data_IF_491455045726
#
_entry.id   IF_491455045726
#
_cell.length_a   1.000
_cell.length_b   1.000
_cell.length_c   1.000
_cell.angle_alpha   90.00
_cell.angle_beta   90.00
_cell.angle_gamma   90.00
#
_symmetry.space_group_name_H-M   'P 1'
#
loop_
_entity.id
_entity.type
_entity.pdbx_description
1 polymer ?
#
# COMPACT_ATOMS: atom_id res chain seq x y z
N UNK A 1 -6.93 8.25 4.52
CA UNK A 1 -5.62 8.63 4.58
C UNK A 1 -4.89 9.50 3.87
N UNK A 2 -5.16 9.73 2.35
CA UNK A 2 -4.38 10.38 1.69
C UNK A 2 -5.36 11.10 0.92
N UNK A 3 -6.11 10.79 0.77
CA UNK A 3 -7.06 12.23 0.53
C UNK A 3 -7.14 12.86 1.48
N UNK A 4 -6.93 12.71 2.52
CA UNK A 4 -7.29 13.64 3.74
C UNK A 4 -5.52 14.80 3.88
N UNK A 5 -4.67 13.81 2.87
CA UNK A 5 -3.41 14.69 3.51
C UNK A 5 -3.47 15.75 2.35
N UNK A 6 -4.42 15.39 1.12
CA UNK A 6 -4.24 16.84 -0.05
C UNK A 6 -5.57 17.63 -0.06
N UNK A 7 -5.91 17.60 1.30
CA UNK A 7 -7.52 18.94 1.70
C UNK A 7 -6.94 20.14 2.46
N UNK A 8 -5.45 19.69 3.37
CA UNK A 8 -4.96 20.46 3.72
C UNK A 8 -4.34 21.96 2.93
N UNK A 9 -5.20 23.17 3.28
CA UNK A 9 -4.59 24.37 2.69
C UNK A 9 -3.41 25.13 2.77
N UNK A 10 -2.56 24.32 3.67
CA UNK A 10 -1.18 24.92 4.02
C UNK A 10 -0.12 24.54 3.43
N UNK A 11 -0.26 24.42 2.24
CA UNK A 11 1.01 24.30 0.94
C UNK A 11 1.93 24.12 1.71
N UNK A 12 2.89 22.86 1.51
CA UNK A 12 4.59 23.48 1.66
C UNK A 12 5.26 22.85 2.40
N UNK A 13 4.97 22.50 4.01
CA UNK A 13 5.74 22.21 4.75
C UNK A 13 5.60 20.60 5.18
N UNK A 14 6.49 19.45 4.99
CA UNK A 14 6.43 18.45 5.90
C UNK A 14 6.36 18.28 6.91
N UNK A 15 5.42 18.30 8.10
CA UNK A 15 5.33 17.82 9.03
C UNK A 15 6.37 16.75 9.92
N UNK A 16 6.96 15.42 8.98
CA UNK A 16 7.31 14.71 9.32
C UNK A 16 9.07 14.99 9.01
N UNK A 17 10.01 15.73 9.12
CA UNK A 17 11.24 16.03 8.81
C UNK A 17 12.22 14.29 8.82
N UNK A 18 11.49 13.67 9.70
CA UNK A 18 12.44 12.60 9.63
C UNK A 18 11.77 11.40 9.21
N UNK A 19 10.77 10.78 8.48
CA UNK A 19 9.78 10.34 8.26
C UNK A 19 10.09 10.25 6.71
N UNK A 20 11.01 8.76 6.03
CA UNK A 20 10.98 8.76 4.51
C UNK A 20 10.36 8.20 4.19
N UNK A 21 9.71 7.00 4.79
CA UNK A 21 8.66 6.06 4.34
C UNK A 21 7.70 6.00 5.19
N UNK A 22 6.64 5.94 4.93
CA UNK A 22 5.29 4.91 5.40
C UNK A 22 5.03 3.78 4.65
N UNK A 23 4.33 3.25 5.81
CA UNK A 23 3.75 1.50 5.46
C UNK A 23 2.41 1.73 5.91
N UNK A 24 1.43 1.72 4.96
CA UNK A 24 -0.15 1.96 5.49
C UNK A 24 -0.47 -0.24 5.75
N UNK A 25 -1.25 0.29 6.81
CA UNK A 25 -1.74 -1.20 7.30
C UNK A 25 -3.10 -0.83 7.79
N UNK A 26 -4.14 -1.83 6.91
CA UNK A 26 -5.80 -1.82 7.26
C UNK A 26 -6.11 -2.76 8.34
N UNK A 27 -5.10 -3.96 8.14
CA UNK A 27 -5.41 -4.84 9.55
C UNK A 27 -4.39 -5.67 10.07
N UNK A 28 -4.21 -5.92 11.20
CA UNK A 28 -3.37 -6.61 11.60
C UNK A 28 -3.70 -7.91 12.18
N UNK A 29 -2.85 -8.95 12.49
CA UNK A 29 -3.46 -10.48 13.17
C UNK A 29 -1.76 -10.77 13.47
N UNK A 30 -2.12 -11.74 14.25
CA UNK A 30 -1.02 -12.87 14.78
C UNK A 30 -0.03 -13.25 13.74
N UNK A 31 1.14 -13.59 13.57
CA UNK A 31 1.84 -14.19 12.94
C UNK A 31 1.43 -16.11 12.89
N UNK A 32 0.29 -16.21 12.90
CA UNK A 32 -0.58 -17.93 12.74
C UNK A 32 -1.05 -17.85 10.88
N UNK A 33 -0.54 -19.04 10.40
CA UNK A 33 -1.20 -19.02 8.99
C UNK A 33 -2.92 -18.90 9.10
N UNK A 34 -3.62 -19.49 10.28
CA UNK A 34 -4.87 -19.23 10.42
C UNK A 34 -5.52 -17.79 10.33
N UNK A 35 -5.08 -17.41 10.96
CA UNK A 35 -5.87 -16.00 11.71
C UNK A 35 -5.26 -14.81 10.32
N UNK A 36 -4.00 -15.72 9.73
CA UNK A 36 -3.42 -14.65 8.65
C UNK A 36 -4.63 -15.30 7.29
N UNK A 37 -5.43 -16.39 6.98
CA UNK A 37 -6.34 -17.14 6.25
C UNK A 37 -7.45 -15.83 6.26
N UNK A 38 -8.17 -16.02 7.72
CA UNK A 38 -9.15 -14.61 8.57
C UNK A 38 -9.23 -13.57 7.98
N UNK A 39 -7.98 -13.01 8.22
CA UNK A 39 -7.85 -11.76 7.80
C UNK A 39 -7.62 -11.20 6.66
N UNK A 40 -6.62 -11.77 5.99
CA UNK A 40 -6.75 -11.73 4.20
C UNK A 40 -7.88 -11.53 3.67
N UNK A 41 -8.89 -12.53 4.03
CA UNK A 41 -10.47 -12.73 3.74
C UNK A 41 -11.19 -10.94 3.68
N UNK A 42 -10.98 -10.97 5.06
CA UNK A 42 -11.93 -9.79 5.48
C UNK A 42 -11.66 -8.51 4.88
N UNK A 43 -10.03 -8.83 4.73
CA UNK A 43 -9.79 -7.35 4.54
C UNK A 43 -9.88 -7.23 2.55
N UNK A 44 -9.55 -8.67 2.28
CA UNK A 44 -10.40 -8.34 0.93
C UNK A 44 -11.41 -8.11 0.10
N UNK A 45 -12.45 -8.35 0.99
CA UNK A 45 -13.79 -8.40 0.29
C UNK A 45 -13.91 -6.81 0.96
N UNK A 46 -13.46 -5.91 1.89
CA UNK A 46 -13.37 -4.77 1.98
C UNK A 46 -12.80 -4.01 1.49
N UNK A 47 -11.79 -4.27 0.83
CA UNK A 47 -10.65 -2.78 0.42
C UNK A 47 -10.59 -3.21 -1.29
N UNK A 48 -10.82 -4.84 -1.60
CA UNK A 48 -10.45 -5.07 -2.90
C UNK A 48 -11.70 -4.79 -4.29
N UNK A 49 -11.04 -3.95 -5.33
CA UNK A 49 -12.30 -3.94 -6.05
C UNK A 49 -12.54 -4.54 -6.92
N UNK A 50 -14.08 -5.50 -7.11
CA UNK A 50 -14.25 -6.47 -8.00
C UNK A 50 -13.61 -6.27 -9.44
N UNK A 51 -13.17 -5.17 -10.11
CA UNK A 51 -12.89 -4.77 -10.94
C UNK A 51 -11.33 -4.41 -11.38
N UNK A 52 -10.69 -5.21 -10.55
CA UNK A 52 -9.18 -5.40 -10.34
C UNK A 52 -9.21 -6.09 -11.17
N UNK A 53 -8.51 -6.11 -12.39
CA UNK A 53 -7.33 -6.92 -13.18
C UNK A 53 -6.32 -7.30 -13.26
N UNK A 54 -5.19 -7.03 -12.79
CA UNK A 54 -4.10 -7.45 -12.15
C UNK A 54 -3.68 -7.15 -10.88
N UNK A 55 -3.04 -7.63 -10.40
CA UNK A 55 -2.32 -7.60 -8.98
C UNK A 55 -1.05 -8.16 -8.69
N UNK A 56 -0.44 -7.58 -7.48
CA UNK A 56 0.91 -8.16 -6.95
C UNK A 56 0.61 -8.28 -5.60
N UNK A 57 1.52 -9.25 -4.91
CA UNK A 57 1.81 -9.28 -3.66
C UNK A 57 3.17 -9.22 -3.39
N UNK A 58 2.85 -8.25 -2.67
CA UNK A 58 4.18 -7.20 -1.74
C UNK A 58 4.90 -8.01 -0.69
N UNK A 59 5.62 -8.63 0.17
CA UNK A 59 6.09 -9.63 0.87
C UNK A 59 7.16 -8.58 1.62
N UNK A 60 7.54 -8.64 3.06
CA UNK A 60 8.04 -8.12 3.89
C UNK A 60 8.17 -8.85 4.97
N UNK A 61 9.49 -9.48 5.79
CA UNK A 61 9.90 -9.96 6.96
C UNK A 61 10.54 -9.09 7.64
N UNK A 62 10.27 -8.30 9.13
CA UNK A 62 10.91 -8.09 9.46
C UNK A 62 10.72 -8.95 11.06
N UNK A 63 12.63 -9.51 11.73
CA UNK A 63 12.01 -10.10 12.50
C UNK A 63 11.57 -10.84 13.33
N UNK A 64 11.35 -12.09 11.98
CA UNK A 64 10.06 -13.36 12.28
C UNK A 64 10.66 -14.43 11.38
N UNK A 65 10.78 -15.49 12.36
CA UNK A 65 11.17 -16.87 11.77
C UNK A 65 10.03 -18.09 11.54
N UNK A 66 8.86 -18.26 12.29
CA UNK A 66 7.96 -18.82 12.09
C UNK A 66 7.00 -18.89 10.93
N UNK A 67 7.09 -17.60 9.79
CA UNK A 67 6.37 -18.19 8.77
C UNK A 67 6.94 -18.05 7.57
N UNK A 68 6.80 -19.02 6.36
CA UNK A 68 7.83 -18.56 5.40
C UNK A 68 6.81 -18.07 4.41
N UNK A 69 7.73 -16.88 3.43
CA UNK A 69 7.12 -16.42 2.61
C UNK A 69 6.44 -16.97 1.39
N UNK A 70 6.60 -18.45 1.02
CA UNK A 70 5.85 -18.87 -0.19
C UNK A 70 4.65 -19.52 0.39
N UNK A 71 4.11 -19.68 1.50
CA UNK A 71 2.77 -19.84 2.21
C UNK A 71 2.43 -18.77 2.07
N UNK A 72 2.86 -17.53 2.73
CA UNK A 72 1.80 -16.25 2.88
C UNK A 72 1.43 -16.25 1.16
N UNK A 73 2.35 -16.49 0.31
CA UNK A 73 1.83 -16.00 -1.25
C UNK A 73 0.84 -17.00 -1.42
N UNK A 74 0.84 -17.81 -1.67
CA UNK A 74 0.07 -19.09 -1.94
C UNK A 74 -1.01 -18.51 -1.47
N UNK A 75 -1.13 -18.40 0.60
CA UNK A 75 -2.27 -17.92 1.28
C UNK A 75 -3.37 -16.71 0.66
N UNK A 76 -2.29 -15.63 0.65
CA UNK A 76 -2.90 -14.34 -0.25
C UNK A 76 -3.38 -14.27 -1.82
N UNK A 77 -2.56 -15.09 -2.22
CA UNK A 77 -2.55 -15.77 -3.65
C UNK A 77 -4.14 -16.19 -4.36
N UNK A 78 -4.44 -17.23 -3.37
CA UNK A 78 -5.35 -18.07 -3.24
C UNK A 78 -6.77 -17.52 -2.78
N UNK A 79 -6.84 -16.89 -1.55
CA UNK A 79 -7.79 -15.62 -1.09
C UNK A 79 -8.26 -14.82 -2.37
N UNK A 80 -7.25 -14.13 -3.29
CA UNK A 80 -7.70 -12.81 -4.28
C UNK A 80 -8.67 -13.95 -5.17
N UNK A 81 -7.59 -14.90 -5.42
CA UNK A 81 -8.38 -15.78 -6.72
C UNK A 81 -9.77 -16.04 -6.50
N UNK A 82 -10.34 -16.26 -5.68
CA UNK A 82 -11.62 -16.71 -5.02
C UNK A 82 -12.41 -15.89 -4.76
N UNK A 83 -11.67 -13.92 -4.48
CA UNK A 83 -12.92 -13.04 -4.64
C UNK A 83 -12.95 -12.16 -5.90
N UNK A 84 -11.81 -12.67 -6.78
CA UNK A 84 -11.87 -12.04 -7.92
C UNK A 84 -11.08 -13.04 -8.91
N UNK A 85 -12.05 -14.50 -9.87
CA UNK A 85 -11.24 -15.12 -9.91
C UNK A 85 -11.01 -15.13 -11.78
N UNK A 86 -10.95 -13.79 -11.95
CA UNK A 86 -10.51 -13.57 -13.92
C UNK A 86 -9.02 -12.28 -13.17
N UNK A 87 -8.57 -12.06 -12.13
CA UNK A 87 -7.15 -11.17 -12.00
C UNK A 87 -6.17 -12.51 -12.17
N UNK A 88 -5.44 -11.43 -12.64
CA UNK A 88 -4.00 -12.03 -13.00
C UNK A 88 -2.72 -11.42 -12.40
N UNK A 89 -1.68 -12.01 -12.13
CA UNK A 89 -0.31 -11.68 -11.54
C UNK A 89 0.28 -11.02 -12.45
N UNK A 90 0.42 -9.46 -11.81
CA UNK A 90 1.59 -8.80 -12.98
C UNK A 90 2.43 -7.94 -11.50
N UNK A 91 3.72 -8.29 -11.93
CA UNK A 91 4.23 -7.73 -11.22
C UNK A 91 4.97 -6.23 -10.96
N UNK A 92 5.07 -5.88 -12.39
CA UNK A 92 5.56 -4.69 -12.72
C UNK A 92 4.24 -3.22 -12.66
N UNK A 93 3.46 -3.99 -13.49
CA UNK A 93 2.50 -2.67 -13.10
C UNK A 93 1.12 -3.22 -12.87
N UNK A 94 0.90 -3.61 -11.95
CA UNK A 94 -0.66 -4.13 -10.86
C UNK A 94 -1.61 -2.86 -10.76
N UNK A 95 -2.64 -3.28 -11.21
CA UNK A 95 -3.81 -2.49 -10.45
C UNK A 95 -4.13 -2.11 -9.21
N UNK A 96 -3.38 -3.20 -8.45
CA UNK A 96 -3.81 -3.27 -6.96
C UNK A 96 -2.49 -4.45 -6.39
N UNK A 97 -1.58 -3.58 -5.36
CA UNK A 97 -0.44 -4.29 -4.68
C UNK A 97 -0.98 -4.81 -3.60
N UNK A 98 -1.15 -5.86 -3.15
CA UNK A 98 -0.95 -6.06 -1.11
C UNK A 98 0.27 -6.40 -0.66
N UNK A 99 0.10 -5.14 0.20
CA UNK A 99 1.62 -5.58 0.94
C UNK A 99 0.94 -6.60 2.44
N UNK A 100 1.94 -7.09 2.44
CA UNK A 100 2.04 -7.64 4.03
C UNK A 100 3.14 -7.74 4.33
N UNK A 101 3.25 -6.90 5.36
CA UNK A 101 4.42 -6.56 6.52
C UNK A 101 4.15 -7.44 7.82
N UNK A 102 5.38 -8.51 8.00
CA UNK A 102 5.58 -9.29 8.79
C UNK A 102 6.36 -8.13 10.24
N UNK A 103 6.56 -8.12 11.05
CA UNK A 103 7.25 -7.74 12.03
C UNK A 103 6.87 -8.18 13.69
N UNK A 104 8.37 -8.99 13.75
CA UNK A 104 7.86 -9.97 15.18
C UNK A 104 6.91 -11.02 14.87
N UNK A 105 5.88 -10.78 15.68
CA UNK A 105 4.66 -11.74 15.93
C UNK A 105 3.24 -11.16 15.43
N UNK A 106 3.75 -9.74 14.55
CA UNK A 106 2.46 -9.49 14.09
C UNK A 106 2.28 -9.11 12.57
N UNK A 107 1.22 -9.44 12.23
CA UNK A 107 1.19 -9.55 10.36
C UNK A 107 0.34 -8.24 10.18
N UNK A 108 0.72 -7.28 9.65
CA UNK A 108 0.18 -6.35 8.79
C UNK A 108 -0.55 -6.39 7.30
N UNK A 109 -1.40 -6.29 6.91
CA UNK A 109 -2.11 -6.44 5.45
C UNK A 109 -2.74 -5.30 4.63
N UNK A 110 -2.07 -4.80 3.52
CA UNK A 110 -2.97 -3.81 3.06
C UNK A 110 -3.12 -3.66 1.77
N UNK A 111 -4.17 -3.41 1.42
CA UNK A 111 -4.86 -3.34 -0.33
C UNK A 111 -4.64 -2.03 -0.68
N UNK A 112 -3.61 -1.58 -1.35
CA UNK A 112 -3.37 -0.67 -2.10
C UNK A 112 -3.82 -0.52 -3.49
N UNK A 113 -4.65 0.77 -3.97
CA UNK A 113 -4.73 0.75 -5.65
C UNK A 113 -3.89 1.36 -6.22
N UNK A 114 -3.28 1.17 -6.90
CA UNK A 114 -2.16 1.81 -8.06
C UNK A 114 -1.44 2.70 -7.15
N UNK A 115 -0.39 1.42 -6.31
CA UNK A 115 0.74 1.76 -5.44
C UNK A 115 1.99 2.81 -5.99
N UNK A 116 2.22 2.88 -7.26
CA UNK A 116 2.81 3.33 -8.13
C UNK A 116 2.45 5.31 -7.95
N UNK A 117 1.35 5.31 -8.22
CA UNK A 117 0.69 6.72 -7.38
C UNK A 117 1.26 7.35 -6.60
N UNK A 118 1.57 6.45 -5.67
CA UNK A 118 1.91 7.15 -4.11
C UNK A 118 3.15 6.81 -4.02
N UNK A 119 4.11 6.67 -4.65
CA UNK A 119 5.74 6.56 -5.17
C UNK A 119 6.00 5.68 -4.21
N UNK A 120 5.26 4.65 -3.69
CA UNK A 120 5.29 3.64 -2.86
C UNK A 120 5.42 4.42 -1.10
N UNK A 121 4.74 4.99 -1.27
CA UNK A 121 4.78 5.51 0.60
C UNK A 121 5.89 6.77 0.63
N UNK A 122 6.69 7.45 -0.08
CA UNK A 122 8.39 7.48 0.49
C UNK A 122 7.53 9.64 0.41
N UNK A 123 7.70 9.69 1.74
CA UNK A 123 7.58 10.75 2.10
C UNK A 123 8.01 12.00 1.91
N UNK A 124 9.23 11.73 1.61
CA UNK A 124 10.27 12.90 1.13
C UNK A 124 10.01 12.92 -0.71
N UNK A 125 9.86 11.57 -1.12
CA UNK A 125 9.52 12.22 -2.58
C UNK A 125 8.26 12.78 -2.79
N UNK A 126 7.13 12.54 -2.24
CA UNK A 126 5.91 12.64 -2.35
C UNK A 126 6.11 14.25 -1.76
N UNK A 127 6.49 14.99 -0.91
CA UNK A 127 6.87 16.09 -0.23
C UNK A 127 7.59 16.87 -1.62
N UNK A 128 9.18 16.28 -1.71
CA UNK A 128 9.53 17.05 -3.19
C UNK A 128 8.70 17.70 -4.34
N UNK A 129 7.52 16.13 -4.67
CA UNK A 129 6.49 16.74 -5.81
C UNK A 129 5.81 17.90 -5.34
N UNK A 130 5.27 17.56 -4.04
CA UNK A 130 4.24 18.76 -3.84
C UNK A 130 5.07 20.45 -3.92
N UNK A 131 6.07 20.10 -3.89
CA UNK A 131 6.96 21.19 -3.50
C UNK A 131 6.97 22.21 -5.33
N UNK A 132 7.18 20.94 -5.81
CA UNK A 132 7.57 21.49 -7.08
C UNK A 132 6.30 21.89 -8.24
N UNK A 133 4.97 21.29 -7.98
CA UNK A 133 3.96 22.03 -8.41
C UNK A 133 3.37 22.95 -7.48
N UNK A 134 3.61 23.89 -6.17
CA UNK A 134 3.55 24.92 -5.79
C UNK A 134 4.47 25.95 -6.80
N UNK A 135 5.26 25.53 -7.03
CA UNK A 135 6.74 26.38 -7.52
C UNK A 135 5.96 26.41 -9.24
N UNK A 136 5.64 26.06 -9.59
CA UNK A 136 5.26 26.27 -11.00
C UNK A 136 3.62 27.03 -11.09
N UNK A 137 2.89 26.52 -10.52
CA UNK A 137 2.08 27.53 -9.84
C UNK A 137 2.09 29.25 -9.85
N UNK A 138 3.08 29.14 -8.94
CA UNK A 138 3.38 30.89 -8.77
C UNK A 138 4.23 31.33 -9.77
N UNK A 139 5.28 30.53 -10.69
CA UNK A 139 5.70 31.00 -11.80
C UNK A 139 4.81 31.45 -12.84
N UNK A 140 3.51 31.22 -12.97
CA UNK A 140 2.71 31.10 -13.88
C UNK A 140 1.56 32.31 -13.88
N UNK A 141 1.64 32.85 -12.69
CA UNK A 141 1.16 34.17 -12.57
C UNK A 141 1.90 35.30 -12.51
N UNK A 142 2.83 35.37 -12.45
CA UNK A 142 3.71 36.38 -12.74
C UNK A 142 4.16 36.62 -14.22
N UNK A 143 3.55 35.98 -14.97
CA UNK A 143 3.61 35.99 -16.73
C UNK A 143 2.08 36.56 -18.09
N UNK A 144 1.23 37.04 -16.72
CA UNK A 144 0.24 37.55 -17.07
C UNK A 144 -0.12 39.16 -16.33
#
# INVERSE_FOLDING_TARGET
IMADIDNDTNKAVPRSRFVTRMIPIQATCFASPEELILTTNEVLNKYLSRTTKTFAITFKRRHCTKIDRNTVIKIVGDAVIQVVPKCTVNLDNPDATILVEICNNLVGISVIENLKKYRNFNLTEAAAAATTSCKNEEKNKEIK
#
